data_IF_687398793471
#
_entry.id   IF_687398793471
#
_cell.length_a   1.000
_cell.length_b   1.000
_cell.length_c   1.000
_cell.angle_alpha   90.00
_cell.angle_beta   90.00
_cell.angle_gamma   90.00
#
_symmetry.space_group_name_H-M   'P 1'
#
loop_
_entity.id
_entity.type
_entity.pdbx_description
1 polymer ?
#
# COMPACT_ATOMS: atom_id res chain seq x y z
N UNK A 1 4.26 -1.67 -27.13
CA UNK A 1 3.34 -2.68 -27.68
C UNK A 1 2.65 -2.15 -29.05
N UNK A 2 2.21 -2.48 -29.93
CA UNK A 2 1.32 -1.84 -30.93
C UNK A 2 -0.16 -1.54 -30.26
N UNK A 3 -0.72 -0.44 -30.81
CA UNK A 3 -2.04 -0.12 -29.67
C UNK A 3 -2.80 -0.57 -30.87
N UNK A 4 -3.74 -1.95 -30.24
CA UNK A 4 -4.77 -2.58 -31.07
C UNK A 4 -5.99 -1.85 -30.69
N UNK A 5 -6.41 -1.06 -31.34
CA UNK A 5 -7.68 0.12 -31.36
C UNK A 5 -8.54 -0.42 -32.48
N UNK A 6 -9.31 -0.83 -31.48
CA UNK A 6 -10.49 -2.02 -32.69
C UNK A 6 -11.45 -0.45 -32.99
N UNK A 7 -11.52 -0.33 -34.14
CA UNK A 7 -12.71 0.79 -34.54
C UNK A 7 -13.91 0.06 -34.43
N UNK A 8 -14.84 0.70 -34.18
CA UNK A 8 -16.43 0.68 -33.95
C UNK A 8 -17.03 0.36 -35.31
N UNK A 9 -17.49 -0.58 -35.63
CA UNK A 9 -18.65 -0.60 -36.62
C UNK A 9 -19.65 -0.80 -36.50
N UNK A 10 -19.86 0.55 -36.28
CA UNK A 10 -21.63 1.40 -36.48
C UNK A 10 -21.73 2.34 -34.89
N UNK A 11 -22.39 3.20 -34.89
CA UNK A 11 -22.72 4.08 -33.85
C UNK A 11 -22.98 3.50 -32.81
N UNK A 12 -22.21 2.85 -32.20
CA UNK A 12 -22.61 2.21 -30.63
C UNK A 12 -21.47 2.11 -29.63
N UNK A 13 -21.03 3.71 -29.43
CA UNK A 13 -20.24 4.32 -28.34
C UNK A 13 -20.68 3.87 -27.26
N UNK A 14 -20.39 2.34 -26.39
CA UNK A 14 -20.39 2.01 -25.64
C UNK A 14 -18.92 1.44 -25.36
N UNK A 15 -18.04 2.19 -25.08
CA UNK A 15 -16.53 1.79 -24.36
C UNK A 15 -17.53 1.42 -22.71
N UNK A 16 -17.55 -0.10 -22.62
CA UNK A 16 -17.25 -0.67 -21.21
C UNK A 16 -16.38 -0.25 -20.59
N UNK A 17 -16.24 1.30 -20.07
CA UNK A 17 -15.58 1.42 -18.93
C UNK A 17 -16.17 0.45 -17.71
N UNK A 18 -14.81 -0.49 -17.54
CA UNK A 18 -15.13 -1.10 -16.07
C UNK A 18 -14.95 -0.69 -15.33
N UNK A 19 -16.17 -0.36 -14.61
CA UNK A 19 -16.28 0.73 -13.43
C UNK A 19 -15.85 0.12 -12.10
N UNK A 20 -14.42 0.47 -12.28
CA UNK A 20 -13.53 0.20 -10.58
C UNK A 20 -13.77 0.90 -9.52
N UNK A 21 -13.72 0.76 -8.48
CA UNK A 21 -13.70 1.66 -7.13
C UNK A 21 -12.56 2.51 -7.05
N UNK A 22 -12.48 3.81 -7.32
CA UNK A 22 -11.84 4.55 -7.04
C UNK A 22 -11.00 4.06 -5.55
N UNK A 23 -9.44 4.51 -5.07
CA UNK A 23 -8.32 4.00 -3.95
C UNK A 23 -9.32 4.15 -3.00
N UNK A 24 -9.55 2.83 -2.24
CA UNK A 24 -10.23 2.79 -0.69
C UNK A 24 -9.41 3.11 0.04
N UNK A 25 -7.70 2.78 -0.30
CA UNK A 25 -6.84 3.29 1.11
C UNK A 25 -6.58 5.03 1.16
N UNK A 26 -7.32 5.90 0.66
CA UNK A 26 -7.60 6.88 -0.24
C UNK A 26 -7.39 7.65 1.19
N UNK A 27 -8.57 7.01 2.75
CA UNK A 27 -8.68 7.52 4.00
C UNK A 27 -7.65 7.56 5.00
N UNK A 28 -6.63 6.37 4.79
CA UNK A 28 -5.22 6.63 5.40
C UNK A 28 -4.54 7.25 5.26
N UNK A 29 -4.71 8.60 4.29
CA UNK A 29 -3.42 9.53 3.92
C UNK A 29 -3.60 10.51 5.11
N UNK A 30 -2.53 10.61 5.70
CA UNK A 30 -1.59 11.72 6.06
C UNK A 30 -1.67 12.92 6.18
N UNK A 31 -1.62 13.78 6.61
CA UNK A 31 -1.87 15.27 6.16
C UNK A 31 -0.27 15.94 5.72
N UNK A 32 -0.17 16.40 4.51
CA UNK A 32 1.31 17.07 4.51
C UNK A 32 2.06 17.47 5.06
N UNK A 33 1.74 18.29 6.18
CA UNK A 33 2.35 18.80 7.19
C UNK A 33 3.06 17.83 8.12
N UNK A 34 2.79 16.60 8.31
CA UNK A 34 3.35 15.65 8.89
C UNK A 34 5.19 15.11 8.52
N UNK A 35 5.12 14.58 7.16
CA UNK A 35 6.02 14.87 6.67
C UNK A 35 7.20 15.87 6.38
N UNK A 36 8.32 16.03 6.31
CA UNK A 36 9.09 16.80 6.26
C UNK A 36 10.29 16.07 4.76
N UNK A 37 10.20 16.53 3.52
CA UNK A 37 11.50 16.53 2.63
C UNK A 37 13.01 16.29 3.22
N UNK A 38 13.60 15.58 3.25
CA UNK A 38 15.16 15.77 3.43
C UNK A 38 15.65 15.97 2.10
N UNK A 39 17.31 15.91 1.81
CA UNK A 39 17.59 16.77 0.98
C UNK A 39 17.84 15.73 0.15
N UNK A 40 17.45 14.15 0.16
CA UNK A 40 17.34 13.64 -0.86
C UNK A 40 16.12 13.13 -1.24
N UNK A 41 15.71 13.57 -3.26
CA UNK A 41 13.88 13.38 -3.64
C UNK A 41 12.93 12.50 -3.00
N UNK A 42 13.50 11.21 -2.77
CA UNK A 42 13.04 10.21 -1.90
C UNK A 42 12.95 9.66 -0.77
N UNK A 43 13.17 10.54 0.11
CA UNK A 43 13.30 10.78 1.65
C UNK A 43 12.69 11.31 2.32
N UNK A 44 12.03 10.88 3.37
CA UNK A 44 11.03 12.26 4.39
C UNK A 44 11.39 11.80 5.49
N UNK A 45 11.07 12.66 6.30
CA UNK A 45 11.45 12.46 7.69
C UNK A 45 10.41 12.94 8.36
N UNK A 46 10.09 12.24 9.64
CA UNK A 46 9.10 12.46 10.46
C UNK A 46 9.79 12.68 12.22
N UNK A 47 9.40 13.90 13.16
CA UNK A 47 9.67 13.71 14.36
C UNK A 47 9.37 12.80 15.11
N UNK A 48 9.34 11.54 15.37
CA UNK A 48 9.53 10.79 16.90
C UNK A 48 9.50 11.13 18.29
N UNK A 49 8.86 11.66 19.07
CA UNK A 49 9.08 12.08 20.18
C UNK A 49 8.72 11.04 21.62
N UNK A 50 9.78 10.76 22.39
CA UNK A 50 9.18 9.94 23.38
C UNK A 50 9.75 10.95 24.72
N UNK A 51 9.05 11.28 25.78
CA UNK A 51 8.96 11.85 27.15
C UNK A 51 9.14 10.36 28.42
N UNK A 52 10.31 10.94 28.92
CA UNK A 52 9.60 9.97 30.04
C UNK A 52 9.68 10.30 31.28
N UNK A 53 8.56 9.20 32.18
CA UNK A 53 7.72 9.29 33.17
C UNK A 53 7.96 10.03 34.52
N UNK A 54 6.91 10.16 35.06
CA UNK A 54 6.61 10.55 36.19
C UNK A 54 8.26 10.06 37.50
N UNK A 55 8.98 10.83 38.27
CA UNK A 55 9.41 10.58 39.17
C UNK A 55 9.01 10.84 40.75
N UNK A 56 9.38 10.23 41.69
CA UNK A 56 9.23 10.99 43.37
C UNK A 56 9.37 12.19 43.11
N UNK A 57 8.67 12.89 43.92
CA UNK A 57 8.95 14.45 44.20
C UNK A 57 8.67 14.31 45.90
N UNK A 58 10.74 14.50 46.42
CA UNK A 58 10.63 14.61 47.38
C UNK A 58 10.92 16.03 48.06
N UNK A 59 10.53 16.57 49.40
CA UNK A 59 10.29 17.81 49.81
C UNK A 59 11.38 18.53 50.40
N UNK A 60 12.09 17.79 49.99
CA UNK A 60 13.64 18.43 50.41
C UNK A 60 14.35 18.68 49.52
N UNK A 61 14.54 17.36 48.71
CA UNK A 61 15.42 17.74 46.85
C UNK A 61 14.60 17.55 45.76
N UNK A 62 13.03 18.01 45.68
CA UNK A 62 12.28 18.67 44.47
C UNK A 62 11.79 17.87 44.13
N UNK A 63 11.42 17.72 42.27
CA UNK A 63 11.14 17.26 41.33
C UNK A 63 12.71 16.63 40.97
N UNK A 64 12.39 15.02 40.68
CA UNK A 64 13.48 14.30 40.09
C UNK A 64 13.61 14.58 38.20
N UNK A 65 15.20 14.70 38.05
CA UNK A 65 15.21 15.76 36.81
C UNK A 65 15.67 14.32 35.71
N UNK A 66 14.91 12.92 36.08
CA UNK A 66 15.69 12.19 35.14
C UNK A 66 13.87 11.69 34.10
N UNK A 67 13.00 12.66 33.71
CA UNK A 67 12.31 12.90 32.45
C UNK A 67 13.35 13.34 31.52
N UNK A 68 13.49 12.80 30.86
CA UNK A 68 14.08 13.67 28.97
C UNK A 68 13.02 13.39 28.60
N UNK A 69 13.21 14.47 27.29
CA UNK A 69 12.19 14.70 25.92
C UNK A 69 13.56 14.03 25.14
N UNK A 70 12.91 12.84 24.78
CA UNK A 70 14.15 12.49 23.40
C UNK A 70 12.98 12.70 22.15
N UNK A 71 13.86 13.99 21.01
CA UNK A 71 13.28 13.66 20.10
C UNK A 71 14.06 13.01 18.77
N UNK A 72 13.51 12.18 18.31
CA UNK A 72 14.46 11.46 16.97
C UNK A 72 13.67 11.82 15.82
N UNK A 73 14.55 12.65 14.49
CA UNK A 73 14.21 12.33 13.16
C UNK A 73 14.31 11.17 12.76
N UNK A 74 13.36 10.12 12.19
CA UNK A 74 13.70 9.18 11.80
C UNK A 74 13.14 9.20 9.82
N UNK A 75 14.03 8.54 9.29
CA UNK A 75 13.92 8.03 7.80
C UNK A 75 12.88 7.40 7.39
N UNK A 76 12.31 7.59 6.07
CA UNK A 76 11.44 6.94 5.28
C UNK A 76 11.58 7.40 3.89
N UNK A 77 12.21 5.95 3.14
CA UNK A 77 12.43 5.79 1.98
C UNK A 77 11.27 5.76 1.18
N UNK A 78 10.87 6.57 -0.14
CA UNK A 78 9.70 6.24 -0.62
C UNK A 78 10.02 5.03 -1.68
N UNK A 79 9.48 3.60 -1.56
CA UNK A 79 9.63 2.98 -2.12
C UNK A 79 8.94 2.33 -2.89
N UNK A 80 7.67 3.27 -3.42
CA UNK A 80 6.73 3.21 -4.46
C UNK A 80 7.14 4.34 -5.43
N UNK A 81 7.57 3.95 -6.64
CA UNK A 81 7.83 5.35 -7.86
C UNK A 81 7.46 4.28 -8.96
N UNK A 82 6.63 4.62 -9.13
CA UNK A 82 5.60 4.12 -10.77
C UNK A 82 5.21 5.25 -12.09
N UNK A 83 5.49 4.87 -12.97
CA UNK A 83 5.07 5.54 -13.70
C UNK A 83 4.83 4.69 -15.31
N UNK A 84 4.21 5.79 -15.83
CA UNK A 84 3.44 5.50 -17.32
C UNK A 84 3.50 6.21 -18.53
N UNK A 85 3.82 5.86 -20.02
CA UNK A 85 3.53 7.00 -20.84
C UNK A 85 2.96 6.26 -22.15
N UNK A 86 1.41 6.62 -22.44
CA UNK A 86 0.68 6.62 -23.24
C UNK A 86 0.74 7.35 -24.63
N UNK A 87 1.39 6.59 -25.99
CA UNK A 87 1.35 7.58 -27.03
C UNK A 87 0.19 6.86 -27.78
N UNK A 88 -0.74 7.99 -28.40
CA UNK A 88 -1.81 7.83 -29.08
C UNK A 88 -1.32 8.38 -30.55
N UNK A 89 -1.56 7.86 -31.54
CA UNK A 89 -0.72 8.16 -32.96
C UNK A 89 -2.35 9.16 -33.67
N UNK A 90 -2.02 10.66 -33.79
CA UNK A 90 -3.28 11.43 -34.18
C UNK A 90 -3.87 10.58 -35.16
N UNK A 91 -3.60 9.81 -36.14
CA UNK A 91 -4.47 9.44 -37.30
C UNK A 91 -5.56 8.32 -36.79
N UNK A 92 -4.84 7.28 -35.70
CA UNK A 92 -5.55 7.01 -34.74
C UNK A 92 -6.28 7.21 -33.81
N UNK A 93 -5.99 8.39 -33.68
CA UNK A 93 -7.39 9.14 -32.65
C UNK A 93 -8.77 9.98 -33.63
N UNK A 94 -8.47 10.22 -34.29
CA UNK A 94 -9.26 10.71 -35.60
C UNK A 94 -9.49 9.93 -36.06
N UNK A 95 -9.27 8.43 -36.44
CA UNK A 95 -10.43 7.55 -36.42
C UNK A 95 -11.45 6.71 -35.80
N UNK A 96 -10.72 7.37 -34.32
CA UNK A 96 -11.88 6.37 -32.92
C UNK A 96 -12.35 8.23 -32.79
N UNK A 97 -12.73 8.76 -33.64
CA UNK A 97 -13.05 10.19 -32.91
C UNK A 97 -12.65 10.56 -31.67
N UNK A 98 -11.48 10.77 -31.68
CA UNK A 98 -11.01 11.52 -30.71
C UNK A 98 -11.34 10.78 -29.01
N UNK A 99 -11.96 9.30 -29.15
CA UNK A 99 -12.32 9.02 -28.14
C UNK A 99 -10.84 7.78 -26.65
N UNK A 100 -10.29 7.45 -28.21
CA UNK A 100 -9.31 6.62 -27.71
C UNK A 100 -8.55 7.87 -26.46
N UNK A 101 -8.46 8.73 -27.03
CA UNK A 101 -6.97 9.50 -26.15
C UNK A 101 -8.30 10.19 -24.65
N UNK A 102 -9.00 10.34 -25.15
CA UNK A 102 -9.93 11.38 -23.89
C UNK A 102 -10.38 10.33 -22.71
N UNK A 103 -10.58 8.99 -23.12
CA UNK A 103 -10.91 8.20 -22.23
C UNK A 103 -9.56 7.15 -21.45
N UNK A 104 -8.11 7.41 -22.24
CA UNK A 104 -7.24 6.92 -21.55
C UNK A 104 -6.40 6.98 -20.20
N UNK A 105 -6.82 8.06 -20.42
CA UNK A 105 -6.21 8.81 -18.91
C UNK A 105 -6.79 8.64 -18.09
N UNK A 106 -8.32 8.32 -17.73
CA UNK A 106 -9.31 8.53 -16.83
C UNK A 106 -9.50 6.62 -16.53
N UNK A 107 -8.92 6.07 -18.00
CA UNK A 107 -9.12 4.38 -17.89
C UNK A 107 -7.97 4.19 -16.62
N UNK A 108 -6.61 4.77 -16.80
CA UNK A 108 -5.49 4.66 -16.39
C UNK A 108 -5.81 4.88 -14.84
N UNK A 109 -6.15 5.90 -14.68
CA UNK A 109 -6.24 6.52 -13.31
C UNK A 109 -7.37 5.22 -12.24
N UNK A 110 -8.48 4.84 -13.55
CA UNK A 110 -9.21 4.16 -12.50
C UNK A 110 -9.00 2.48 -12.45
N UNK A 111 -8.64 2.17 -13.27
CA UNK A 111 -8.58 0.80 -13.22
C UNK A 111 -6.65 0.56 -13.12
N UNK A 112 -6.25 0.84 -13.19
CA UNK A 112 -4.58 0.78 -13.06
C UNK A 112 -3.78 1.42 -11.62
N UNK A 113 -4.19 2.57 -11.42
CA UNK A 113 -3.15 3.58 -10.86
C UNK A 113 -3.85 2.77 -9.33
N UNK A 114 -5.68 3.28 -9.23
CA UNK A 114 -5.76 3.10 -7.87
C UNK A 114 -6.25 1.32 -7.26
N UNK A 115 -5.92 0.55 -8.07
CA UNK A 115 -6.18 -0.55 -7.83
C UNK A 115 -4.52 -0.92 -7.15
N UNK A 116 -3.89 -0.47 -8.07
CA UNK A 116 -1.90 -0.98 -7.51
C UNK A 116 -2.12 -0.37 -6.47
N UNK A 117 -2.18 1.17 -6.37
CA UNK A 117 -1.86 1.85 -5.19
C UNK A 117 -2.89 1.10 -4.04
N UNK A 118 -3.68 1.35 -3.69
CA UNK A 118 -4.33 0.47 -2.69
C UNK A 118 -3.59 -1.27 -2.88
N UNK A 119 -3.54 -1.72 -3.60
CA UNK A 119 -2.98 -3.51 -3.12
C UNK A 119 -1.26 -3.05 -2.53
N UNK A 120 -0.94 -2.26 -3.03
CA UNK A 120 0.70 -1.66 -2.46
C UNK A 120 0.45 -1.57 -0.82
N UNK A 121 -0.72 -0.29 -0.67
CA UNK A 121 -0.85 0.18 0.51
C UNK A 121 -1.27 -1.48 1.75
N UNK A 122 -2.14 -1.78 1.38
CA UNK A 122 -2.30 -3.22 2.72
C UNK A 122 -1.18 -4.01 2.39
N UNK A 123 -0.51 -4.47 1.02
CA UNK A 123 0.83 -5.45 1.21
C UNK A 123 1.37 -4.94 2.01
N UNK A 124 2.62 -3.66 2.28
CA UNK A 124 3.25 -2.56 2.67
C UNK A 124 2.81 -2.87 4.12
N UNK A 125 1.10 -2.46 5.03
CA UNK A 125 0.79 -2.32 6.41
C UNK A 125 0.85 -3.48 6.51
N UNK A 126 0.88 -5.25 6.03
CA UNK A 126 1.21 -5.90 6.72
C UNK A 126 2.27 -6.42 6.62
N UNK A 127 3.30 -5.91 5.93
CA UNK A 127 4.28 -6.09 6.11
C UNK A 127 5.40 -5.40 7.36
N UNK A 128 4.03 -4.78 8.07
CA UNK A 128 5.27 -4.02 9.46
C UNK A 128 5.54 -5.13 10.17
N UNK A 129 6.77 -4.68 11.11
CA UNK A 129 6.67 -5.22 11.85
C UNK A 129 6.44 -5.06 13.41
N UNK A 130 5.85 -5.70 13.94
CA UNK A 130 5.85 -5.40 15.59
C UNK A 130 3.82 -4.77 15.61
N UNK A 131 3.52 -5.12 14.40
CA UNK A 131 1.98 -5.02 14.51
C UNK A 131 1.15 -6.35 15.10
N UNK A 132 -0.07 -6.39 15.40
CA UNK A 132 -0.99 -7.56 16.11
C UNK A 132 -1.06 -8.26 14.83
N UNK A 133 -0.70 -9.35 14.61
CA UNK A 133 -0.78 -10.24 13.14
C UNK A 133 -1.56 -11.49 13.49
N UNK A 134 -2.90 -12.01 12.65
CA UNK A 134 -3.61 -13.15 13.61
C UNK A 134 -3.67 -14.04 12.23
N UNK A 135 -3.26 -15.16 12.29
CA UNK A 135 -3.83 -15.89 11.06
C UNK A 135 -4.55 -16.77 11.69
N UNK A 136 -6.32 -15.94 10.77
CA UNK A 136 -7.60 -17.13 11.09
C UNK A 136 -8.22 -17.63 9.76
N UNK A 137 -8.43 -18.32 9.97
CA UNK A 137 -9.80 -19.13 8.78
C UNK A 137 -11.18 -18.63 9.37
N UNK A 138 -11.39 -17.62 8.58
CA UNK A 138 -12.75 -16.94 9.40
C UNK A 138 -13.87 -17.66 7.83
N UNK A 139 -14.83 -18.09 8.25
CA UNK A 139 -15.93 -18.92 7.52
C UNK A 139 -16.75 -18.23 7.02
N UNK A 140 -17.75 -17.80 8.52
CA UNK A 140 -18.91 -17.38 8.72
C UNK A 140 -18.87 -16.05 9.69
N UNK A 141 -19.91 -15.34 9.85
CA UNK A 141 -20.47 -14.46 10.20
C UNK A 141 -20.49 -14.11 11.66
N UNK A 142 -20.99 -15.33 12.49
CA UNK A 142 -20.51 -15.46 13.99
C UNK A 142 -18.80 -15.40 14.39
N UNK A 143 -17.65 -16.05 13.55
CA UNK A 143 -16.59 -15.88 13.60
C UNK A 143 -15.66 -15.18 13.13
N UNK A 144 -16.18 -14.02 12.38
CA UNK A 144 -15.74 -12.75 11.96
C UNK A 144 -15.86 -11.74 12.94
N UNK A 145 -17.37 -11.97 13.71
CA UNK A 145 -17.73 -11.03 14.80
C UNK A 145 -16.81 -10.73 15.84
N UNK A 146 -16.81 -12.59 16.20
CA UNK A 146 -15.42 -12.78 17.36
C UNK A 146 -14.22 -12.21 16.81
N UNK A 147 -13.48 -12.68 15.99
CA UNK A 147 -12.58 -12.03 15.53
C UNK A 147 -12.15 -10.51 15.94
N UNK A 148 -13.29 -9.81 14.92
CA UNK A 148 -13.67 -8.39 15.67
C UNK A 148 -13.64 -7.77 16.87
N UNK A 149 -14.23 -8.76 17.77
CA UNK A 149 -14.25 -8.32 19.04
C UNK A 149 -13.12 -8.81 19.51
N UNK A 150 -12.47 -9.43 19.56
CA UNK A 150 -11.07 -9.79 19.67
C UNK A 150 -9.95 -8.53 19.49
N UNK A 151 -10.06 -8.68 18.25
CA UNK A 151 -9.24 -7.43 18.10
C UNK A 151 -9.27 -5.84 18.51
N UNK A 152 -10.56 -5.65 18.65
CA UNK A 152 -11.01 -4.57 19.32
C UNK A 152 -10.50 -4.45 20.87
N UNK A 153 -10.75 -5.76 21.36
CA UNK A 153 -10.06 -6.28 23.25
C UNK A 153 -8.64 -5.93 23.19
N UNK A 154 -7.74 -6.43 22.06
CA UNK A 154 -6.31 -6.55 22.31
C UNK A 154 -6.14 -4.93 22.31
N UNK A 155 -7.06 -4.12 21.07
CA UNK A 155 -6.55 -2.78 21.22
C UNK A 155 -6.48 -1.96 22.14
N UNK A 156 -7.85 -2.41 23.04
CA UNK A 156 -7.98 -1.76 23.99
C UNK A 156 -7.20 -1.92 25.53
N UNK A 157 -6.78 -2.84 25.41
CA UNK A 157 -5.82 -3.44 25.97
C UNK A 157 -4.40 -2.60 26.02
N UNK A 158 -4.38 -2.44 24.91
CA UNK A 158 -2.55 -1.62 24.36
C UNK A 158 -2.93 -0.01 24.13
N UNK A 159 -4.18 0.53 25.20
CA UNK A 159 -4.50 1.78 25.27
C UNK A 159 -4.91 2.23 23.99
N UNK A 160 -5.14 2.13 22.27
CA UNK A 160 -5.40 2.46 21.73
C UNK A 160 -6.21 3.63 21.37
N UNK A 161 -6.62 4.72 21.22
CA UNK A 161 -7.90 5.31 21.59
C UNK A 161 -9.02 4.83 20.22
N UNK A 162 -10.06 4.74 20.69
CA UNK A 162 -11.22 4.49 19.98
C UNK A 162 -11.76 5.65 18.37
N UNK A 163 -11.14 6.38 19.18
CA UNK A 163 -11.48 7.41 17.95
C UNK A 163 -10.52 7.56 16.54
N UNK A 164 -11.38 7.26 15.14
CA UNK A 164 -10.26 7.22 14.20
C UNK A 164 -9.69 6.16 13.80
N UNK A 165 -10.20 4.54 14.54
CA UNK A 165 -9.95 3.57 14.12
C UNK A 165 -10.91 2.97 12.79
N UNK A 166 -10.18 2.27 11.61
CA UNK A 166 -10.83 2.28 10.60
C UNK A 166 -10.73 0.93 10.28
N UNK A 167 -12.07 0.09 9.66
CA UNK A 167 -12.14 -1.20 9.48
C UNK A 167 -11.96 -1.68 8.06
N UNK A 168 -10.83 -2.06 7.30
CA UNK A 168 -11.33 -2.45 6.32
C UNK A 168 -11.36 -3.98 6.12
N UNK A 169 -12.70 -4.52 5.34
CA UNK A 169 -12.58 -5.95 5.07
C UNK A 169 -13.51 -6.00 3.55
N UNK A 170 -13.36 -7.23 3.56
CA UNK A 170 -14.02 -7.93 1.97
C UNK A 170 -15.72 -7.76 2.13
N UNK A 171 -16.20 -7.21 1.22
CA UNK A 171 -18.13 -7.21 1.51
C UNK A 171 -18.58 -8.51 1.38
N UNK A 172 -17.59 -9.51 1.31
CA UNK A 172 -18.38 -10.98 1.50
C UNK A 172 -18.61 -10.97 2.98
N UNK A 173 -17.20 -10.71 3.78
CA UNK A 173 -17.24 -11.07 5.22
C UNK A 173 -18.18 -9.60 5.97
N UNK A 174 -18.44 -8.66 5.34
CA UNK A 174 -19.19 -8.02 6.02
C UNK A 174 -20.56 -7.94 5.92
N UNK A 175 -20.95 -8.33 4.76
CA UNK A 175 -22.37 -9.62 4.52
C UNK A 175 -22.68 -10.11 5.30
N UNK A 176 -21.93 -11.52 5.64
CA UNK A 176 -22.10 -12.60 6.74
C UNK A 176 -22.49 -11.67 8.17
N UNK A 177 -21.56 -10.83 8.69
CA UNK A 177 -22.33 -10.60 10.10
C UNK A 177 -23.55 -9.65 9.42
N UNK A 178 -23.34 -8.86 8.79
CA UNK A 178 -24.89 -8.10 8.91
C UNK A 178 -26.17 -9.08 8.70
N UNK A 179 -25.97 -10.19 8.24
CA UNK A 179 -26.62 -11.22 8.11
C UNK A 179 -27.05 -11.94 9.34
N UNK A 180 -26.28 -11.62 10.20
CA UNK A 180 -26.73 -12.29 11.76
C UNK A 180 -27.39 -11.18 11.95
N UNK A 181 -27.92 -10.13 12.19
CA UNK A 181 -29.20 -9.63 12.49
C UNK A 181 -29.20 -9.19 13.62
N UNK A 182 -27.99 -9.74 14.73
CA UNK A 182 -27.73 -9.10 16.51
C UNK A 182 -27.70 -7.52 16.75
N UNK A 183 -28.20 -7.54 17.68
CA UNK A 183 -27.73 -6.29 18.61
C UNK A 183 -26.06 -5.90 18.83
N UNK A 184 -25.55 -7.59 19.03
CA UNK A 184 -24.25 -7.41 19.28
C UNK A 184 -23.44 -7.34 17.80
N UNK A 185 -23.95 -7.66 17.02
CA UNK A 185 -22.98 -7.27 15.28
C UNK A 185 -22.87 -6.14 15.12
N UNK A 186 -24.44 -5.28 15.41
CA UNK A 186 -24.64 -3.62 15.19
C UNK A 186 -23.56 -3.04 15.93
N UNK A 187 -23.46 -3.15 17.17
CA UNK A 187 -22.65 -2.70 18.43
C UNK A 187 -21.37 -2.81 17.73
N UNK A 188 -20.67 -4.13 17.63
CA UNK A 188 -19.16 -4.15 17.32
C UNK A 188 -19.23 -3.32 16.06
N UNK A 189 -20.14 -3.32 14.83
CA UNK A 189 -19.44 -2.66 14.11
C UNK A 189 -20.01 -1.09 14.18
N UNK A 190 -20.18 -0.51 15.08
CA UNK A 190 -20.74 1.05 15.69
C UNK A 190 -19.36 1.89 15.88
N UNK A 191 -18.71 0.59 16.64
CA UNK A 191 -17.15 1.06 17.28
C UNK A 191 -16.27 1.92 16.38
N UNK A 192 -16.46 1.66 15.12
CA UNK A 192 -15.13 2.15 13.91
C UNK A 192 -16.10 3.58 13.43
N UNK A 193 -14.69 4.18 13.37
CA UNK A 193 -14.92 5.84 12.51
C UNK A 193 -15.16 5.52 11.30
N UNK A 194 -14.94 4.58 10.37
CA UNK A 194 -15.43 4.43 9.29
C UNK A 194 -15.37 2.57 9.17
N UNK A 195 -16.27 2.04 7.58
CA UNK A 195 -15.81 0.74 7.52
C UNK A 195 -15.62 0.55 5.82
N UNK A 196 -14.82 0.44 5.32
CA UNK A 196 -14.05 0.21 4.20
C UNK A 196 -14.03 -0.96 3.64
N UNK A 197 -15.48 -0.96 2.45
CA UNK A 197 -15.33 -2.52 1.67
C UNK A 197 -14.08 -2.47 0.95
N UNK A 198 -13.01 -3.66 0.85
CA UNK A 198 -11.59 -3.47 -0.05
C UNK A 198 -12.02 -4.82 -0.79
N UNK A 199 -12.08 -4.51 -2.55
CA UNK A 199 -12.15 -5.81 -3.35
C UNK A 199 -10.96 -7.21 -3.13
N UNK A 200 -11.86 -7.71 -3.24
CA UNK A 200 -10.53 -9.37 -2.72
C UNK A 200 -9.26 -9.34 -3.22
N UNK A 201 -9.42 -8.86 -4.38
CA UNK A 201 -7.98 -8.94 -5.85
C UNK A 201 -6.83 -8.07 -4.81
N UNK A 202 -7.69 -6.92 -4.18
CA UNK A 202 -6.13 -6.16 -3.63
C UNK A 202 -6.39 -6.23 -2.43
N UNK A 203 -6.83 -7.27 -1.70
CA UNK A 203 -6.42 -7.54 -0.45
C UNK A 203 -5.37 -8.25 -0.20
N UNK A 204 -4.33 -8.51 0.24
CA UNK A 204 -3.42 -9.48 -0.13
C UNK A 204 -1.90 -9.42 1.12
N UNK A 205 -1.53 -9.61 1.82
CA UNK A 205 -0.58 -9.45 2.26
C UNK A 205 1.00 -9.50 1.77
N UNK A 206 0.76 -9.62 0.32
CA UNK A 206 1.95 -9.53 -0.54
C UNK A 206 1.85 -9.42 -1.55
N UNK A 207 2.30 -8.37 -2.68
CA UNK A 207 2.09 -8.88 -4.54
C UNK A 207 3.38 -8.60 -4.59
N UNK A 208 3.73 -8.67 -5.92
CA UNK A 208 4.66 -8.43 -6.76
C UNK A 208 4.34 -7.34 -8.08
N UNK A 209 5.44 -6.27 -8.14
CA UNK A 209 4.91 -4.80 -8.76
C UNK A 209 5.56 -5.43 -9.77
N UNK A 210 5.01 -5.44 -11.03
CA UNK A 210 5.75 -6.00 -12.27
C UNK A 210 6.48 -4.78 -13.07
N UNK A 211 7.36 -4.81 -13.45
CA UNK A 211 8.70 -3.62 -14.41
C UNK A 211 8.33 -2.89 -15.71
N UNK A 212 6.99 -3.85 -16.00
CA UNK A 212 6.83 -3.17 -17.51
C UNK A 212 7.78 -3.08 -18.60
N UNK A 213 9.09 -3.85 -18.26
CA UNK A 213 10.13 -3.69 -19.25
C UNK A 213 10.31 -5.13 -19.51
N UNK A 214 10.74 -6.15 -19.34
CA UNK A 214 10.83 -7.41 -19.75
C UNK A 214 10.73 -8.59 -19.52
N UNK A 215 10.40 -9.22 -20.31
CA UNK A 215 9.76 -10.67 -20.12
C UNK A 215 8.07 -10.68 -19.93
N UNK A 216 7.81 -11.67 -18.89
CA UNK A 216 6.37 -11.87 -18.23
C UNK A 216 5.70 -10.72 -18.03
N UNK A 217 6.94 -9.72 -17.29
CA UNK A 217 6.17 -8.33 -16.99
C UNK A 217 6.08 -6.94 -17.53
N UNK A 218 5.84 -7.30 -19.29
CA UNK A 218 5.73 -6.51 -19.73
C UNK A 218 4.86 -5.67 -19.64
N UNK A 219 3.87 -6.35 -19.28
CA UNK A 219 2.30 -6.08 -19.22
C UNK A 219 2.10 -4.58 -17.69
N UNK A 220 3.27 -4.42 -17.26
CA UNK A 220 3.16 -3.98 -16.17
C UNK A 220 2.04 -4.17 -14.84
N UNK A 221 1.88 -3.00 -14.20
CA UNK A 221 1.02 -3.07 -13.08
C UNK A 221 1.18 -4.38 -12.16
N UNK A 222 0.58 -4.77 -11.52
CA UNK A 222 0.61 -5.95 -10.47
C UNK A 222 0.11 -6.98 -10.53
N UNK A 223 0.44 -8.07 -9.40
CA UNK A 223 -0.38 -9.17 -8.89
C UNK A 223 -0.31 -10.04 -7.27
N UNK A 224 -1.17 -10.70 -7.28
CA UNK A 224 -0.79 -11.32 -5.63
C UNK A 224 0.66 -11.90 -5.84
N UNK A 225 2.11 -12.23 -5.07
CA UNK A 225 2.64 -12.51 -4.94
C UNK A 225 3.31 -13.72 -4.52
N UNK A 226 2.92 -14.63 -5.64
CA UNK A 226 3.38 -15.94 -5.31
C UNK A 226 4.69 -16.72 -5.07
N UNK A 227 5.46 -15.87 -4.53
CA UNK A 227 6.40 -16.47 -3.91
C UNK A 227 7.44 -16.88 -5.00
N UNK A 228 8.87 -17.39 -4.03
CA UNK A 228 9.89 -17.12 -5.08
C UNK A 228 11.34 -16.83 -4.67
N UNK A 229 12.20 -16.08 -5.38
CA UNK A 229 13.26 -15.16 -4.66
C UNK A 229 13.27 -13.82 -5.61
N UNK A 230 13.39 -12.87 -4.89
CA UNK A 230 13.77 -11.84 -5.80
C UNK A 230 14.69 -10.90 -5.32
N UNK A 231 15.69 -10.35 -6.22
CA UNK A 231 16.80 -9.20 -5.86
C UNK A 231 16.65 -8.75 -5.14
N UNK A 232 17.46 -8.71 -3.85
CA UNK A 232 17.39 -7.90 -3.05
C UNK A 232 17.71 -6.75 -3.06
N UNK A 233 17.56 -5.71 -2.57
CA UNK A 233 17.64 -4.16 -2.70
C UNK A 233 18.23 -3.41 -1.52
N UNK A 234 18.36 -4.14 -0.60
CA UNK A 234 19.03 -3.55 0.66
C UNK A 234 20.69 -3.03 0.33
N UNK A 235 21.18 -1.66 1.29
CA UNK A 235 22.12 -1.55 0.60
C UNK A 235 23.18 -1.97 1.98
N UNK A 236 22.92 -2.80 2.93
CA UNK A 236 23.46 -3.18 4.35
C UNK A 236 22.85 -4.29 4.13
N UNK A 237 23.96 -5.56 5.58
CA UNK A 237 23.89 -6.74 5.31
C UNK A 237 22.18 -6.86 7.21
N UNK A 238 21.41 -6.75 6.67
CA UNK A 238 20.47 -6.70 7.82
C UNK A 238 20.28 -8.31 8.57
N UNK A 239 20.30 -8.10 10.10
CA UNK A 239 20.46 -9.12 11.12
C UNK A 239 19.42 -10.05 11.02
N UNK A 240 19.22 -10.68 10.97
CA UNK A 240 18.09 -12.21 10.98
C UNK A 240 17.24 -12.24 9.48
N UNK A 241 17.92 -11.37 8.80
CA UNK A 241 17.62 -11.91 7.37
C UNK A 241 18.39 -12.71 6.28
N UNK A 242 17.78 -13.74 5.74
CA UNK A 242 18.54 -14.85 4.98
C UNK A 242 18.50 -14.09 3.40
N UNK A 243 19.42 -14.32 2.94
CA UNK A 243 19.63 -14.10 1.67
C UNK A 243 20.64 -15.35 0.89
N UNK A 244 20.48 -15.56 -0.47
CA UNK A 244 20.50 -16.41 -1.55
C UNK A 244 20.78 -15.94 -2.84
N UNK A 245 22.16 -16.69 -2.88
CA UNK A 245 22.68 -16.55 -4.29
C UNK A 245 21.67 -17.36 -5.24
N UNK A 246 21.80 -16.91 -6.56
CA UNK A 246 21.15 -17.89 -7.60
C UNK A 246 22.39 -18.37 -8.51
N UNK A 247 22.43 -19.84 -8.53
CA UNK A 247 22.89 -20.58 -10.09
C UNK A 247 21.90 -21.16 -10.61
N UNK A 248 21.77 -20.82 -12.04
CA UNK A 248 20.70 -21.32 -13.13
C UNK A 248 19.56 -21.25 -12.05
N UNK A 249 18.84 -21.86 -12.49
CA UNK A 249 17.49 -22.04 -11.60
C UNK A 249 17.67 -22.62 -10.31
N UNK A 250 18.78 -22.78 -9.48
CA UNK A 250 19.02 -22.86 -8.36
C UNK A 250 19.30 -21.70 -6.84
N UNK A 251 18.63 -21.72 -6.31
CA UNK A 251 18.87 -20.38 -4.74
C UNK A 251 19.57 -21.27 -3.24
N UNK A 252 20.76 -20.79 -3.49
CA UNK A 252 21.46 -20.94 -2.32
C UNK A 252 21.53 -20.37 -1.27
N UNK A 253 20.85 -20.54 0.21
CA UNK A 253 21.08 -20.00 1.12
C UNK A 253 22.51 -19.10 1.54
N UNK A 254 23.01 -18.21 1.77
CA UNK A 254 24.02 -17.45 2.00
C UNK A 254 24.63 -17.55 3.67
N UNK A 255 25.42 -18.38 3.92
CA UNK A 255 25.48 -18.32 5.56
C UNK A 255 26.22 -17.27 6.33
N UNK A 256 27.20 -16.45 5.29
CA UNK A 256 27.54 -15.39 5.66
C UNK A 256 27.76 -14.32 4.82
N UNK A 257 26.52 -13.28 4.64
CA UNK A 257 25.93 -12.10 3.53
C UNK A 257 27.43 -11.22 3.69
N UNK A 258 28.15 -10.63 2.64
CA UNK A 258 28.68 -9.63 2.78
C UNK A 258 28.27 -8.67 2.53
N UNK A 259 28.90 -7.17 2.64
CA UNK A 259 28.09 -5.96 1.97
C UNK A 259 28.25 -5.86 0.79
N UNK A 260 29.61 -6.32 0.28
CA UNK A 260 30.62 -5.73 -0.66
C UNK A 260 29.46 -6.71 -1.82
N UNK A 261 28.56 -7.97 -1.62
CA UNK A 261 28.02 -8.93 -2.41
C UNK A 261 26.69 -8.79 -2.63
N UNK A 262 26.27 -7.46 -1.46
CA UNK A 262 24.39 -7.67 -1.84
C UNK A 262 24.23 -7.23 -2.99
N UNK A 263 24.38 -7.13 -4.35
CA UNK A 263 24.03 -6.51 -4.93
C UNK A 263 23.46 -7.65 -6.47
N UNK A 264 24.52 -9.19 -5.54
CA UNK A 264 24.01 -10.41 -6.85
C UNK A 264 23.08 -11.29 -5.59
N UNK A 265 22.33 -10.77 -4.35
CA UNK A 265 22.37 -11.71 -3.55
C UNK A 265 20.14 -11.70 -3.32
N UNK A 266 19.61 -12.82 -3.15
CA UNK A 266 18.37 -12.67 -3.51
C UNK A 266 17.83 -13.08 -2.32
N UNK A 267 16.51 -12.50 -2.07
CA UNK A 267 15.95 -12.84 -1.02
C UNK A 267 14.57 -13.74 -0.90
N UNK A 268 14.15 -13.91 -0.25
CA UNK A 268 12.96 -15.37 -0.58
C UNK A 268 11.88 -14.46 -0.40
N UNK A 269 10.85 -14.17 -1.56
CA UNK A 269 9.97 -13.04 -1.60
C UNK A 269 8.56 -13.79 -0.97
N UNK A 270 7.83 -13.42 -0.33
CA UNK A 270 6.75 -13.82 0.88
C UNK A 270 5.30 -14.33 -0.32
N UNK A 271 5.00 -15.26 0.05
CA UNK A 271 3.41 -15.64 -0.52
C UNK A 271 2.25 -15.18 -0.02
N UNK A 272 2.00 -14.02 -1.06
CA UNK A 272 0.60 -13.54 -1.17
C UNK A 272 -0.45 -14.34 0.13
N UNK A 273 -1.26 -13.75 1.13
CA UNK A 273 -2.09 -14.49 1.29
C UNK A 273 -3.41 -13.21 1.40
N UNK A 274 -4.48 -14.14 1.72
CA UNK A 274 -5.61 -12.90 1.75
C UNK A 274 -6.06 -12.60 3.01
N UNK A 275 -6.12 -11.22 3.39
CA UNK A 275 -6.39 -10.67 4.37
C UNK A 275 -8.08 -10.62 4.79
N UNK A 276 -8.78 -10.79 5.79
CA UNK A 276 -9.80 -11.28 6.31
C UNK A 276 -10.07 -9.75 6.94
N UNK A 277 -9.32 -9.23 7.45
CA UNK A 277 -9.53 -7.87 7.72
C UNK A 277 -8.59 -6.81 8.12
N UNK A 278 -8.42 -6.02 8.19
CA UNK A 278 -7.28 -4.79 9.03
C UNK A 278 -8.04 -3.48 9.66
N UNK A 279 -7.86 -3.65 10.73
CA UNK A 279 -7.97 -2.36 11.72
C UNK A 279 -6.50 -0.88 11.84
N UNK A 280 -7.27 -0.34 11.29
CA UNK A 280 -6.20 0.73 11.47
C UNK A 280 -6.61 2.00 12.33
N UNK A 281 -5.85 2.17 13.37
CA UNK A 281 -5.52 3.84 13.92
C UNK A 281 -4.98 4.84 13.19
N UNK A 282 -5.95 5.45 12.32
CA UNK A 282 -5.36 6.40 11.60
C UNK A 282 -4.17 7.19 11.90
N UNK A 283 -3.89 7.76 13.07
CA UNK A 283 -2.54 8.33 13.46
C UNK A 283 -1.57 7.41 13.88
N UNK A 284 -1.53 5.78 13.87
CA UNK A 284 -0.40 5.18 13.46
C UNK A 284 0.63 5.26 12.42
N UNK A 285 -0.31 5.26 11.26
CA UNK A 285 0.15 4.65 9.82
C UNK A 285 0.51 6.37 9.30
N UNK A 286 1.70 6.38 8.70
CA UNK A 286 2.03 7.58 8.01
C UNK A 286 2.01 6.76 5.96
N UNK A 287 1.20 7.10 5.62
CA UNK A 287 0.78 7.25 4.15
C UNK A 287 0.90 8.71 3.13
N UNK A 288 1.95 8.47 2.33
CA UNK A 288 1.73 10.11 1.74
C UNK A 288 2.07 9.48 0.46
N UNK A 289 1.12 9.91 -0.41
CA UNK A 289 0.75 9.66 -2.01
C UNK A 289 1.40 11.22 -2.75
N UNK A 290 2.23 10.99 -3.67
CA UNK A 290 2.72 12.41 -4.12
C UNK A 290 2.41 12.30 -5.95
N UNK A 291 1.57 13.26 -6.65
CA UNK A 291 1.69 13.07 -8.19
C UNK A 291 2.95 14.24 -8.50
N UNK A 292 4.12 13.04 -8.65
CA UNK A 292 5.27 13.95 -9.71
C UNK A 292 4.93 14.58 -11.04
N UNK A 293 3.85 14.02 -11.76
CA UNK A 293 3.11 14.39 -12.91
C UNK A 293 1.94 13.75 -12.80
N UNK A 294 1.01 14.68 -12.75
CA UNK A 294 -0.09 14.53 -12.98
C UNK A 294 -0.97 13.69 -14.52
N UNK A 295 -1.90 13.58 -15.22
CA UNK A 295 -1.57 13.14 -16.42
C UNK A 295 -1.37 14.18 -17.10
N UNK A 296 0.27 14.25 -17.43
CA UNK A 296 0.27 15.57 -18.62
C UNK A 296 0.38 14.72 -19.75
N UNK A 297 -0.79 15.52 -20.65
CA UNK A 297 -1.02 15.28 -21.57
C UNK A 297 0.11 16.11 -23.31
N UNK A 298 0.77 15.86 -23.63
CA UNK A 298 1.69 16.77 -24.90
C UNK A 298 1.07 16.30 -25.87
N UNK A 299 0.48 17.60 -26.79
CA UNK A 299 -0.21 17.27 -28.18
C UNK A 299 0.83 17.09 -28.98
N UNK A 300 0.15 16.81 -30.32
CA UNK A 300 0.97 16.28 -31.49
C UNK A 300 2.41 17.33 -31.91
N UNK A 301 1.79 18.35 -31.73
CA UNK A 301 2.46 19.72 -32.40
C UNK A 301 3.80 20.02 -31.25
N UNK A 302 3.85 19.35 -29.91
CA UNK A 302 4.83 19.47 -29.20
C UNK A 302 5.54 18.14 -29.06
N UNK A 303 5.34 17.36 -29.73
CA UNK A 303 6.06 15.99 -29.37
C UNK A 303 6.65 15.92 -30.70
N UNK A 304 7.94 15.62 -30.44
CA UNK A 304 9.36 15.88 -31.32
C UNK A 304 9.79 14.63 -32.41
N UNK A 305 9.26 13.48 -31.50
CA UNK A 305 8.92 11.81 -32.15
C UNK A 305 7.73 11.21 -33.10
N UNK A 306 7.29 11.98 -32.92
CA UNK A 306 6.25 11.28 -33.24
C UNK A 306 5.43 12.39 -33.63
N UNK A 307 4.08 11.97 -34.59
CA UNK A 307 2.83 12.80 -34.77
C UNK A 307 1.52 11.87 -33.97
N UNK A 308 1.74 12.10 -33.19
CA UNK A 308 1.22 11.39 -31.47
C UNK A 308 0.98 12.18 -29.77
N UNK A 309 -0.23 11.98 -29.70
CA UNK A 309 -0.65 12.67 -28.57
C UNK A 309 -0.34 11.46 -27.50
N UNK A 310 0.93 12.53 -26.16
CA UNK A 310 1.01 11.76 -25.27
C UNK A 310 0.78 11.94 -24.02
N UNK A 311 0.04 10.67 -23.15
CA UNK A 311 -0.09 10.88 -21.79
C UNK A 311 1.12 10.85 -20.87
N UNK A 312 1.80 11.34 -19.95
CA UNK A 312 2.40 10.80 -18.77
C UNK A 312 1.90 10.85 -17.78
N UNK A 313 2.33 10.16 -16.95
CA UNK A 313 1.54 9.74 -15.27
C UNK A 313 2.65 9.38 -14.46
N UNK A 314 3.20 10.12 -13.13
CA UNK A 314 4.16 9.35 -12.41
C UNK A 314 3.96 9.56 -10.71
N UNK A 315 3.25 9.08 -9.84
CA UNK A 315 3.05 8.67 -8.68
C UNK A 315 4.39 8.23 -7.86
N UNK A 316 4.40 9.00 -6.91
CA UNK A 316 5.20 8.22 -6.03
C UNK A 316 4.83 8.46 -4.44
N UNK A 317 5.34 7.26 -3.53
CA UNK A 317 4.43 7.48 -2.37
C UNK A 317 5.42 6.61 -1.05
N UNK A 318 5.00 6.75 0.14
CA UNK A 318 5.99 6.17 1.40
C UNK A 318 4.19 4.99 1.91
N UNK A 319 4.31 4.34 2.49
CA UNK A 319 3.40 4.02 3.47
C UNK A 319 4.33 3.24 4.48
N UNK A 320 4.27 3.69 5.65
CA UNK A 320 4.80 3.07 7.38
C UNK A 320 4.30 3.57 8.54
N UNK A 321 4.79 2.53 9.29
CA UNK A 321 3.87 3.08 10.64
C UNK A 321 4.57 3.72 12.01
N UNK A 322 4.54 4.31 12.64
CA UNK A 322 4.89 5.11 13.39
C UNK A 322 5.50 3.94 14.52
N UNK A 323 6.66 3.48 15.05
CA UNK A 323 7.19 2.34 15.63
C UNK A 323 6.55 2.45 16.76
N UNK A 324 6.36 3.69 17.56
CA UNK A 324 5.90 3.91 18.97
C UNK A 324 4.11 3.72 19.25
N UNK A 325 3.85 3.29 17.80
CA UNK A 325 2.20 3.37 17.50
C UNK A 325 1.47 2.23 17.15
N UNK A 326 2.29 0.87 17.04
CA UNK A 326 1.99 0.01 15.91
C UNK A 326 1.14 -0.87 16.74
N UNK A 327 1.20 -1.14 17.77
CA UNK A 327 -0.67 -1.44 18.45
C UNK A 327 -1.61 -0.97 17.85
N UNK A 328 -1.42 0.07 17.17
CA UNK A 328 -2.97 0.92 16.40
C UNK A 328 -3.10 -0.06 15.43
N UNK A 329 -2.22 -1.18 14.62
CA UNK A 329 -2.20 -1.79 13.82
C UNK A 329 -2.72 -3.09 13.82
N UNK A 330 -4.06 -3.53 13.88
CA UNK A 330 -4.23 -4.70 13.71
C UNK A 330 -4.92 -5.72 12.29
N UNK A 331 -4.07 -6.85 12.07
CA UNK A 331 -3.99 -7.44 10.59
C UNK A 331 -4.70 -9.02 10.96
N UNK A 332 -5.61 -9.42 10.62
CA UNK A 332 -6.14 -10.49 10.60
C UNK A 332 -5.69 -11.07 8.86
N UNK A 333 -4.94 -12.48 8.55
CA UNK A 333 -5.18 -12.84 7.33
C UNK A 333 -5.46 -14.79 7.31
N UNK A 334 -5.35 -15.32 5.98
CA UNK A 334 -5.78 -16.57 6.21
C UNK A 334 -4.59 -17.16 6.14
#
# INVERSE_FOLDING_TARGET
MPNNITLPKGIQTILDEVYRKAAVSSVLNSPPSQLKPTQNVHEFCYPQMEVGGLGDYDRASGYTSNSGVNLVWKTVAADYDRGTKIMVDEMDNQESFDLAFGQAANSLLREHVAPEGDAFTFAKIAALSGITNNTDTIEGGAQFLEAILTATTEMDEDEVPEEQRYLFTTSTLLKSVKALDTTKSREALDGFAGIVKVPRGRFNTAIDLLSGRDGDEIAGGWRPAVGGYVKTADTDVKSGKDYYTKSGDTYTKVANPAKASLGDYYEKAGVAKPINFLIVHKPALIKFDRHVAGPTVIGPDMNPDADASIVKYRKYGVVDGYENKRAGIYLSHQ
#
